data_IF_977164086889
#
_entry.id   IF_977164086889
#
_cell.length_a   1.000
_cell.length_b   1.000
_cell.length_c   1.000
_cell.angle_alpha   90.00
_cell.angle_beta   90.00
_cell.angle_gamma   90.00
#
_symmetry.space_group_name_H-M   'P 1'
#
loop_
_entity.id
_entity.type
_entity.pdbx_description
1 polymer ?
#
# COMPACT_ATOMS: atom_id res chain seq x y z
N UNK A 1 -13.10 -11.08 7.32
CA UNK A 1 -12.05 -10.73 7.77
C UNK A 1 -11.33 -9.32 7.23
N UNK A 2 -10.92 -8.75 8.04
CA UNK A 2 -9.94 -7.42 7.49
C UNK A 2 -9.06 -7.35 7.89
N UNK A 3 -7.61 -7.23 7.23
CA UNK A 3 -6.43 -7.17 7.83
C UNK A 3 -6.11 -5.71 7.72
N UNK A 4 -5.53 -4.82 8.51
CA UNK A 4 -5.73 -3.38 8.82
C UNK A 4 -3.78 -3.45 9.26
N UNK A 5 -3.17 -3.06 8.21
CA UNK A 5 -1.30 -3.10 8.46
C UNK A 5 -0.52 -2.85 7.72
N UNK A 6 0.16 -2.04 8.60
CA UNK A 6 1.75 -1.58 7.81
C UNK A 6 2.86 -3.10 7.79
N UNK A 7 2.40 -3.60 6.63
CA UNK A 7 3.22 -4.98 5.89
C UNK A 7 4.39 -4.78 5.57
N UNK A 8 5.05 -3.47 5.77
CA UNK A 8 6.22 -3.13 5.51
C UNK A 8 6.71 -3.57 3.90
N UNK A 9 5.73 -4.11 2.91
CA UNK A 9 6.12 -4.13 2.10
C UNK A 9 5.32 -3.86 0.76
N UNK A 10 5.81 -3.11 -0.55
CA UNK A 10 5.51 -2.57 -1.42
C UNK A 10 5.20 -3.82 -3.07
N UNK A 11 3.71 -4.15 -2.97
CA UNK A 11 3.46 -5.24 -4.18
C UNK A 11 3.80 -5.18 -5.25
N UNK A 12 3.80 -4.17 -5.92
CA UNK A 12 4.13 -3.69 -6.96
C UNK A 12 4.93 -2.66 -7.48
N UNK A 13 5.51 -2.52 -8.45
CA UNK A 13 6.66 -1.57 -9.15
C UNK A 13 5.62 -0.06 -8.88
N UNK A 14 4.35 0.12 -9.33
CA UNK A 14 3.98 1.21 -8.87
C UNK A 14 3.42 2.17 -7.71
N UNK A 15 3.60 0.77 -6.45
CA UNK A 15 3.51 1.24 -4.65
C UNK A 15 4.53 1.76 -4.59
N UNK A 16 6.14 2.16 -5.15
CA UNK A 16 7.15 2.57 -5.11
C UNK A 16 7.68 3.98 -5.78
N UNK A 17 8.34 4.46 -5.20
CA UNK A 17 9.23 5.62 -5.98
C UNK A 17 10.36 4.61 -6.38
N UNK A 18 11.33 5.07 -7.78
CA UNK A 18 12.16 4.37 -8.26
C UNK A 18 12.56 3.06 -8.43
N UNK A 19 11.21 2.22 -8.17
CA UNK A 19 11.35 0.67 -8.46
C UNK A 19 12.78 -0.16 -8.52
N UNK A 20 13.20 0.01 -10.04
CA UNK A 20 14.49 0.00 -10.82
C UNK A 20 15.77 0.33 -9.34
N UNK A 21 15.79 1.35 -9.20
CA UNK A 21 16.81 1.48 -8.07
C UNK A 21 16.76 0.35 -6.59
N UNK A 22 15.22 0.72 -6.16
CA UNK A 22 14.94 0.04 -4.78
C UNK A 22 14.31 -1.37 -5.12
N UNK A 23 15.06 -2.12 -5.97
CA UNK A 23 14.50 -3.61 -6.35
C UNK A 23 15.21 -4.32 -5.39
N UNK A 24 16.30 -4.14 -5.06
CA UNK A 24 17.36 -4.79 -3.64
C UNK A 24 16.91 -4.39 -2.70
N UNK A 25 16.34 -3.80 -2.12
CA UNK A 25 16.03 -2.34 -1.06
C UNK A 25 14.67 -3.48 0.23
N UNK A 26 14.72 -3.61 1.39
CA UNK A 26 13.83 -4.06 2.09
C UNK A 26 13.03 -3.10 2.14
N UNK A 27 11.25 -3.80 2.14
CA UNK A 27 10.53 -3.68 1.28
C UNK A 27 10.01 -3.35 0.12
N UNK A 28 10.91 -4.14 -0.86
CA UNK A 28 10.61 -4.12 -2.26
C UNK A 28 11.48 -5.21 -2.52
N UNK A 29 12.19 -6.17 -1.81
CA UNK A 29 13.11 -7.31 -2.60
C UNK A 29 12.26 -8.34 -2.98
N UNK A 30 12.13 -9.08 -4.28
CA UNK A 30 11.94 -9.63 -4.67
C UNK A 30 11.10 -11.05 -3.96
N UNK A 31 11.41 -11.37 -2.74
CA UNK A 31 11.35 -12.65 -2.06
C UNK A 31 9.68 -11.96 -0.71
N UNK A 32 9.80 -10.47 -0.70
CA UNK A 32 9.18 -9.95 -0.04
C UNK A 32 7.78 -9.85 -1.25
N UNK A 33 7.83 -8.96 -1.90
CA UNK A 33 7.05 -8.84 -3.21
C UNK A 33 6.05 -10.77 -3.52
N UNK A 34 6.88 -11.41 -3.84
CA UNK A 34 6.32 -12.99 -4.07
C UNK A 34 5.53 -13.25 -2.74
N UNK A 35 6.38 -13.33 -1.49
CA UNK A 35 5.03 -13.30 -0.55
C UNK A 35 4.15 -12.51 -0.25
N UNK A 36 3.90 -11.34 -0.11
CA UNK A 36 2.54 -10.59 -0.25
C UNK A 36 1.87 -10.69 -1.70
N UNK A 37 2.37 -11.39 -2.73
CA UNK A 37 1.36 -11.83 -3.85
C UNK A 37 0.97 -13.12 -3.47
N UNK A 38 1.68 -14.02 -2.86
CA UNK A 38 0.86 -15.11 -2.51
C UNK A 38 -0.08 -14.87 -1.27
N UNK A 39 0.06 -14.02 -0.38
CA UNK A 39 -0.76 -14.04 0.85
C UNK A 39 -1.95 -13.63 0.09
N UNK A 40 -1.55 -12.38 -0.72
CA UNK A 40 -3.20 -12.03 -1.25
C UNK A 40 -4.16 -13.02 -2.16
N UNK A 41 -3.18 -13.64 -3.08
CA UNK A 41 -3.83 -14.73 -3.61
C UNK A 41 -4.44 -15.82 -2.82
N UNK A 42 -4.15 -15.83 -1.36
CA UNK A 42 -5.04 -16.89 -0.55
C UNK A 42 -5.93 -16.55 -0.06
N UNK A 43 -7.23 -15.21 -0.82
CA UNK A 43 -8.01 -15.43 -0.48
C UNK A 43 -8.32 -13.92 -0.16
N UNK A 44 -7.58 -13.34 -0.15
CA UNK A 44 -7.60 -11.56 0.01
C UNK A 44 -7.54 -10.18 -0.88
N UNK A 45 -8.14 -9.34 -0.72
CA UNK A 45 -8.60 -8.23 -1.83
C UNK A 45 -8.08 -7.16 -1.41
N UNK A 46 -6.79 -6.50 -1.96
CA UNK A 46 -6.29 -5.17 -1.76
C UNK A 46 -7.55 -4.05 -2.10
N UNK A 47 -7.50 -3.41 -1.19
CA UNK A 47 -9.10 -2.71 -1.17
C UNK A 47 -8.55 -1.41 -1.54
N UNK A 48 -7.77 -1.28 -2.09
CA UNK A 48 -7.28 0.32 -2.67
C UNK A 48 -7.17 -0.10 -4.29
N UNK A 49 -6.36 -1.29 -4.06
CA UNK A 49 -6.13 -1.80 -6.03
C UNK A 49 -7.30 -1.89 -6.25
N UNK A 50 -8.41 -2.34 -5.54
CA UNK A 50 -9.43 -2.65 -6.24
C UNK A 50 -9.99 -1.61 -6.86
N UNK A 51 -10.32 -0.08 -6.19
CA UNK A 51 -10.53 1.48 -6.72
C UNK A 51 -9.68 1.76 -7.48
N UNK A 52 -8.50 1.51 -7.19
CA UNK A 52 -7.44 2.57 -8.21
C UNK A 52 -6.22 2.07 -8.62
N UNK A 53 -6.33 2.58 -9.67
CA UNK A 53 -5.02 2.03 -10.90
C UNK A 53 -3.70 3.03 -10.71
N UNK A 54 -4.54 4.34 -10.21
CA UNK A 54 -3.22 5.21 -11.00
C UNK A 54 -1.84 5.25 -9.97
N UNK A 55 -0.90 5.83 -10.48
CA UNK A 55 0.42 5.75 -9.82
C UNK A 55 0.53 6.78 -8.81
N UNK A 56 1.67 6.64 -7.72
CA UNK A 56 2.13 8.04 -7.23
C UNK A 56 1.38 7.89 -5.78
N UNK A 57 0.87 7.35 -5.12
CA UNK A 57 -0.31 7.08 -4.53
C UNK A 57 0.62 6.10 -2.93
N UNK A 58 0.96 6.69 -2.12
CA UNK A 58 1.82 6.40 -0.91
C UNK A 58 1.26 6.50 -0.23
N UNK A 59 1.58 5.38 1.01
CA UNK A 59 1.29 5.53 2.19
C UNK A 59 2.41 5.91 3.42
N UNK A 60 3.92 6.01 3.27
CA UNK A 60 4.78 6.09 3.82
C UNK A 60 5.92 6.90 2.76
N UNK A 61 6.45 8.38 3.80
CA UNK A 61 7.57 8.57 2.91
C UNK A 61 9.01 8.53 4.26
N UNK A 62 9.98 8.44 3.81
CA UNK A 62 11.29 8.58 4.54
C UNK A 62 11.31 10.15 5.19
N UNK A 63 11.33 10.84 6.39
CA UNK A 63 12.10 11.86 7.10
C UNK A 63 13.36 13.03 6.45
N UNK A 64 14.06 11.58 5.63
CA UNK A 64 15.70 12.31 5.13
C UNK A 64 15.00 13.07 3.35
N UNK A 65 15.93 14.29 2.51
CA UNK A 65 15.83 14.17 1.76
C UNK A 65 14.12 15.14 1.40
N UNK A 66 13.40 15.48 2.17
CA UNK A 66 12.05 16.18 2.52
C UNK A 66 11.19 15.08 1.40
N UNK A 67 11.14 14.10 0.93
CA UNK A 67 10.32 12.84 0.31
C UNK A 67 9.12 12.86 0.31
N UNK A 68 8.44 13.10 1.00
CA UNK A 68 6.94 13.82 1.48
C UNK A 68 6.79 15.38 0.27
N UNK A 69 6.95 15.90 0.30
CA UNK A 69 7.19 17.13 -0.24
C UNK A 69 7.51 16.92 -1.58
N UNK A 70 8.33 16.15 -2.20
CA UNK A 70 8.96 15.30 -3.76
C UNK A 70 7.64 14.16 -3.79
N UNK A 71 6.72 13.92 -3.25
CA UNK A 71 6.38 12.24 -3.15
C UNK A 71 7.18 11.37 -3.89
N UNK A 72 8.50 11.05 -3.00
CA UNK A 72 9.11 9.79 -2.95
C UNK A 72 8.85 9.14 -2.10
N UNK A 73 7.68 8.27 -1.79
CA UNK A 73 6.83 7.39 -1.06
C UNK A 73 7.05 5.84 -1.47
N UNK A 74 6.51 5.37 -0.40
CA UNK A 74 6.10 3.72 -0.64
C UNK A 74 4.91 3.63 -0.16
N UNK A 75 4.02 2.76 -0.64
CA UNK A 75 2.75 2.24 -0.24
C UNK A 75 2.89 0.99 0.41
N UNK A 76 2.66 0.97 1.74
CA UNK A 76 3.27 -0.05 3.06
C UNK A 76 2.03 -0.59 3.56
N UNK A 77 1.23 0.27 3.65
CA UNK A 77 0.07 -0.02 4.99
C UNK A 77 -1.37 0.09 3.62
N UNK A 78 -2.17 -1.42 4.37
CA UNK A 78 -2.90 -1.95 3.36
C UNK A 78 -3.87 -2.52 4.24
N UNK A 79 -5.24 -2.34 3.32
CA UNK A 79 -6.79 -2.84 3.65
C UNK A 79 -6.69 -4.27 3.36
N UNK A 80 -6.57 -5.24 3.73
CA UNK A 80 -6.67 -6.42 3.28
C UNK A 80 -7.80 -6.96 3.62
N UNK A 81 -9.16 -7.34 2.30
CA UNK A 81 -10.12 -7.59 2.25
C UNK A 81 -10.60 -8.99 2.00
N UNK A 82 -10.94 -9.79 3.04
CA UNK A 82 -11.34 -11.17 2.51
C UNK A 82 -12.87 -11.01 1.62
N UNK A 83 -12.16 -12.09 0.64
CA UNK A 83 -13.05 -12.07 -0.74
C UNK A 83 -14.64 -12.15 -0.37
N UNK A 84 -15.07 -12.87 0.26
CA UNK A 84 -16.24 -12.78 0.91
C UNK A 84 -16.99 -11.59 0.94
N UNK A 85 -16.35 -10.70 1.30
CA UNK A 85 -16.47 -9.14 1.77
C UNK A 85 -16.75 -8.28 0.60
N UNK A 86 -16.31 -8.98 -0.44
CA UNK A 86 -16.07 -8.03 -1.82
C UNK A 86 -17.32 -7.25 -2.26
N UNK A 87 -18.60 -7.67 -2.21
CA UNK A 87 -19.55 -6.68 -2.35
C UNK A 87 -19.75 -5.74 -1.32
N UNK A 88 -19.50 -5.74 -0.13
CA UNK A 88 -19.88 -4.59 0.96
C UNK A 88 -18.48 -3.93 0.40
N UNK A 89 -17.65 -4.13 -0.28
CA UNK A 89 -16.46 -2.43 -1.05
C UNK A 89 -17.82 -1.62 -0.91
N UNK A 90 -17.37 -0.56 -0.05
CA UNK A 90 -18.05 1.04 -1.31
C UNK A 90 -17.17 2.14 -1.63
N UNK A 91 -15.51 2.06 -0.86
CA UNK A 91 -14.88 2.61 -1.22
C UNK A 91 -13.26 2.30 -0.38
N UNK A 92 -11.96 2.40 -1.08
CA UNK A 92 -11.03 2.85 -0.10
C UNK A 92 -9.86 3.83 -0.71
N UNK A 93 -9.38 4.44 0.27
CA UNK A 93 -8.38 5.92 -0.10
C UNK A 93 -7.12 6.04 0.84
N UNK A 94 -6.19 7.03 0.43
CA UNK A 94 -5.22 7.17 1.06
C UNK A 94 -5.13 8.94 1.51
N UNK A 95 -4.99 8.68 3.05
CA UNK A 95 -5.79 10.11 3.58
C UNK A 95 -4.05 11.13 3.30
N UNK A 96 -3.48 11.27 2.18
CA UNK A 96 -2.27 11.98 2.59
C UNK A 96 -1.76 13.31 3.07
N UNK A 97 -2.85 14.39 3.26
CA UNK A 97 -2.81 15.26 3.81
C UNK A 97 -3.28 15.34 5.76
N UNK A 98 -3.18 14.38 5.80
CA UNK A 98 -3.30 13.97 7.30
C UNK A 98 -1.68 13.44 7.56
N UNK A 99 -0.73 14.85 8.64
CA UNK A 99 0.53 14.54 8.75
C UNK A 99 1.28 14.29 10.26
N UNK A 100 0.44 13.37 10.70
CA UNK A 100 0.93 13.09 11.90
C UNK A 100 2.36 11.43 12.81
N UNK A 101 2.52 11.18 11.13
CA UNK A 101 4.02 10.66 11.09
C UNK A 101 4.63 10.56 9.67
N UNK A 102 5.60 9.89 9.74
CA UNK A 102 5.84 9.32 8.13
C UNK A 102 5.25 8.22 7.57
N UNK A 103 4.12 7.87 8.23
CA UNK A 103 2.81 7.14 7.54
C UNK A 103 2.33 8.32 7.46
N UNK A 104 0.71 8.18 6.22
CA UNK A 104 -0.55 8.80 6.86
C UNK A 104 -1.29 7.64 6.56
N UNK A 105 -2.87 7.83 7.29
CA UNK A 105 -3.84 6.62 7.22
C UNK A 105 -4.14 6.25 6.09
N UNK A 106 -4.66 4.80 5.93
CA UNK A 106 -5.14 3.92 4.67
C UNK A 106 -6.72 4.02 5.42
N UNK A 107 -8.01 4.03 4.18
CA UNK A 107 -9.08 3.86 4.64
C UNK A 107 -9.36 3.23 3.83
N UNK A 108 -10.63 1.87 4.20
CA UNK A 108 -11.31 0.90 3.50
C UNK A 108 -13.42 0.93 4.06
N UNK A 109 -13.92 1.27 3.00
CA UNK A 109 -15.39 1.80 3.81
C UNK A 109 -16.39 0.41 3.52
N UNK A 110 -17.13 -0.49 4.23
CA UNK A 110 -18.03 -1.11 3.81
C UNK A 110 -19.34 -0.84 3.79
N UNK A 111 -20.54 -1.58 3.05
CA UNK A 111 -21.97 -0.88 3.30
C UNK A 111 -22.57 -1.98 4.15
#
# INVERSE_FOLDING_TARGET
LIISGDYNICHKAIDIHDPVRNANVSGFLPVEREWIDNFMKSGFIDSFRYFNTAPHQYSWWSYRANARANNKGWRLDYQLVSEPLENRLKRAVILTEARHSDHCPVLVELR
#
